data_IF_474692307298
#
_entry.id   IF_474692307298
#
_cell.length_a   1.000
_cell.length_b   1.000
_cell.length_c   1.000
_cell.angle_alpha   90.00
_cell.angle_beta   90.00
_cell.angle_gamma   90.00
#
_symmetry.space_group_name_H-M   'P 1'
#
loop_
_entity.id
_entity.type
_entity.pdbx_description
1 polymer ?
#
# COMPACT_ATOMS: atom_id res chain seq x y z
N UNK A 1 -13.40 -9.46 18.35
CA UNK A 1 -12.95 -8.82 17.06
C UNK A 1 -11.15 -8.46 17.84
N UNK A 2 -10.23 -8.81 17.78
CA UNK A 2 -8.92 -9.06 17.77
C UNK A 2 -8.45 -7.39 16.80
N UNK A 3 -7.87 -6.43 17.48
CA UNK A 3 -7.43 -5.52 16.70
C UNK A 3 -5.89 -6.15 15.87
N UNK A 4 -6.06 -6.05 14.94
CA UNK A 4 -5.08 -7.02 13.82
C UNK A 4 -3.49 -5.93 13.96
N UNK A 5 -3.70 -4.74 14.60
CA UNK A 5 -2.24 -4.05 14.83
C UNK A 5 -2.56 -3.93 15.91
N UNK A 6 -1.51 -4.53 16.90
CA UNK A 6 -1.80 -4.75 18.08
C UNK A 6 -0.75 -3.04 18.83
N UNK A 7 -1.20 -2.27 19.54
CA UNK A 7 0.34 -1.10 20.28
C UNK A 7 1.05 -1.46 19.84
N UNK A 8 1.77 -0.90 18.80
CA UNK A 8 3.20 -0.49 18.80
C UNK A 8 3.94 -2.55 17.75
N UNK A 9 3.03 -2.01 16.42
CA UNK A 9 3.39 -2.91 15.58
C UNK A 9 4.85 -2.70 15.17
N UNK A 10 6.07 -2.92 15.38
CA UNK A 10 7.49 -2.59 15.33
C UNK A 10 7.64 -3.13 13.77
N UNK A 11 7.86 -2.44 12.95
CA UNK A 11 8.02 -2.77 11.46
C UNK A 11 9.60 -3.00 11.28
N UNK A 12 10.32 -2.48 12.29
CA UNK A 12 11.40 -3.12 11.87
C UNK A 12 11.16 -4.74 12.15
N UNK A 13 10.81 -5.09 12.87
CA UNK A 13 10.71 -6.80 13.35
C UNK A 13 9.91 -7.72 12.30
N UNK A 14 9.41 -6.93 11.27
CA UNK A 14 8.34 -8.07 10.44
C UNK A 14 10.18 -8.27 9.61
N UNK A 15 9.86 -10.13 9.15
CA UNK A 15 10.64 -10.91 8.62
C UNK A 15 10.54 -10.04 6.77
N UNK A 16 11.70 -9.66 6.30
CA UNK A 16 11.70 -9.43 4.78
C UNK A 16 10.72 -9.87 3.79
N UNK A 17 10.83 -11.63 4.05
CA UNK A 17 9.66 -12.67 3.54
C UNK A 17 8.70 -11.97 3.58
N UNK A 18 7.89 -12.00 4.63
CA UNK A 18 6.36 -11.33 5.21
C UNK A 18 6.23 -9.47 4.83
N UNK A 19 7.04 -9.12 4.87
CA UNK A 19 6.64 -7.57 4.09
C UNK A 19 5.76 -7.37 3.17
N UNK A 20 5.63 -8.45 1.65
CA UNK A 20 4.74 -8.43 0.70
C UNK A 20 3.14 -8.83 1.45
N UNK A 21 3.48 -9.87 2.58
CA UNK A 21 1.96 -10.20 2.48
C UNK A 21 1.33 -9.25 3.95
N UNK A 22 2.15 -8.71 4.32
CA UNK A 22 1.81 -7.56 5.44
C UNK A 22 1.23 -6.18 5.24
N UNK A 23 2.29 -5.66 4.10
CA UNK A 23 2.00 -4.79 3.05
C UNK A 23 0.38 -4.47 2.43
N UNK A 24 0.08 -5.73 1.63
CA UNK A 24 -1.08 -6.09 1.00
C UNK A 24 -2.42 -6.47 1.96
N UNK A 25 -2.28 -6.88 3.09
CA UNK A 25 -2.53 -6.76 3.86
C UNK A 25 -3.04 -5.65 4.47
N UNK A 26 -2.50 -4.72 4.92
CA UNK A 26 -2.81 -3.15 4.97
C UNK A 26 -3.38 -2.48 4.45
N UNK A 27 -3.08 -2.98 2.95
CA UNK A 27 -4.02 -2.08 1.42
C UNK A 27 -5.63 -2.48 1.96
N UNK A 28 -6.00 -3.64 2.02
CA UNK A 28 -6.89 -4.36 2.71
C UNK A 28 -7.67 -3.41 3.32
N UNK A 29 -7.51 -2.59 4.60
CA UNK A 29 -7.62 -1.87 5.62
C UNK A 29 -7.94 -0.21 4.65
N UNK A 30 -7.55 -0.19 3.70
CA UNK A 30 -7.43 1.54 3.16
C UNK A 30 -9.02 1.26 2.47
N UNK A 31 -9.61 2.23 2.55
CA UNK A 31 -10.99 2.77 1.75
C UNK A 31 -10.63 4.07 0.73
N UNK A 32 -10.71 3.61 -0.42
CA UNK A 32 -10.17 4.37 -1.45
C UNK A 32 -11.09 5.15 -2.59
N UNK A 33 -11.35 6.76 -2.28
CA UNK A 33 -12.77 7.10 -2.91
C UNK A 33 -11.86 8.02 -4.02
N UNK A 34 -13.10 8.49 -5.01
CA UNK A 34 -12.63 9.04 -6.19
C UNK A 34 -10.95 10.21 -6.69
N UNK A 35 -11.74 11.00 -5.61
CA UNK A 35 -10.97 11.88 -4.89
C UNK A 35 -9.42 11.58 -3.66
N UNK A 36 -9.65 10.67 -3.26
CA UNK A 36 -8.04 10.34 -2.49
C UNK A 36 -8.31 8.72 -1.26
N UNK A 37 -7.96 9.02 -0.06
CA UNK A 37 -8.60 8.49 0.62
C UNK A 37 -9.57 8.63 1.57
N UNK A 38 -10.55 7.87 1.85
CA UNK A 38 -11.84 7.89 2.40
C UNK A 38 -11.46 8.81 3.79
N UNK A 39 -12.47 9.86 4.36
CA UNK A 39 -12.03 10.37 5.71
C UNK A 39 -12.75 9.40 6.69
N UNK A 40 -11.66 9.77 7.79
CA UNK A 40 -12.01 8.45 8.82
C UNK A 40 -10.90 7.73 9.37
N UNK A 41 -9.82 7.49 8.08
CA UNK A 41 -8.81 6.88 8.79
C UNK A 41 -8.21 7.07 9.81
N UNK A 42 -7.14 6.48 10.14
CA UNK A 42 -6.62 6.75 11.73
C UNK A 42 -5.16 7.81 10.84
N UNK A 43 -4.66 8.43 11.81
CA UNK A 43 -2.83 8.78 11.26
C UNK A 43 -2.37 7.07 11.47
N UNK A 44 -2.41 6.83 12.87
CA UNK A 44 -1.26 5.52 12.90
C UNK A 44 -1.72 4.42 11.39
N UNK A 45 -2.88 4.56 11.45
CA UNK A 45 -3.50 3.60 10.22
C UNK A 45 -2.24 3.96 8.90
N UNK A 46 -2.96 5.33 8.58
CA UNK A 46 -1.80 5.87 7.33
C UNK A 46 0.09 5.89 7.44
N UNK A 47 0.73 6.47 8.33
CA UNK A 47 1.42 5.55 8.82
C UNK A 47 2.14 4.85 8.95
N UNK A 48 1.64 3.65 9.33
CA UNK A 48 1.48 2.05 9.06
C UNK A 48 1.76 1.72 7.88
N UNK A 49 0.88 1.92 7.03
CA UNK A 49 0.91 1.72 5.47
C UNK A 49 1.82 2.36 4.62
N UNK A 50 2.13 3.61 5.04
CA UNK A 50 3.22 4.31 4.89
C UNK A 50 4.31 3.95 4.58
N UNK A 51 4.69 3.01 5.76
CA UNK A 51 6.07 2.56 6.43
C UNK A 51 6.33 1.35 6.09
N UNK A 52 5.41 0.56 5.65
CA UNK A 52 5.26 -0.53 4.75
C UNK A 52 5.85 -0.54 3.48
N UNK A 53 4.53 0.82 2.58
CA UNK A 53 5.23 0.52 1.48
C UNK A 53 6.45 1.22 1.45
N UNK A 54 7.10 2.09 1.56
CA UNK A 54 8.12 2.58 1.82
C UNK A 54 9.69 0.94 1.89
N UNK A 55 9.04 -0.05 2.61
CA UNK A 55 10.00 -0.97 3.05
C UNK A 55 10.17 -1.87 2.05
N UNK A 56 8.49 -2.08 1.60
CA UNK A 56 8.37 -3.01 0.13
C UNK A 56 8.96 -2.22 -1.04
N UNK A 57 9.12 -0.92 -1.29
CA UNK A 57 9.49 -0.50 -2.50
C UNK A 57 11.10 -0.14 -2.06
N UNK A 58 12.10 -0.46 -1.00
CA UNK A 58 13.23 -0.36 -0.78
C UNK A 58 13.85 -1.67 -0.77
N UNK A 59 12.97 -2.93 -0.62
CA UNK A 59 13.72 -4.77 -0.76
C UNK A 59 13.25 -4.99 -1.42
N UNK A 60 12.06 -4.53 -2.92
CA UNK A 60 11.69 -5.10 -4.02
C UNK A 60 12.42 -4.30 -5.36
N UNK A 61 13.73 -4.72 -5.83
CA UNK A 61 14.13 -4.11 -7.13
C UNK A 61 13.71 -4.55 -7.76
N UNK A 62 14.09 -3.13 -9.31
CA UNK A 62 13.37 -3.63 -10.86
C UNK A 62 13.75 -4.76 -11.63
N UNK A 63 14.70 -5.78 -11.00
CA UNK A 63 15.14 -6.78 -11.43
C UNK A 63 14.35 -8.36 -11.01
N UNK A 64 13.54 -8.08 -10.24
CA UNK A 64 12.82 -9.05 -9.19
C UNK A 64 12.04 -9.88 -10.97
N UNK A 65 11.22 -10.90 -9.77
CA UNK A 65 10.01 -11.41 -10.25
C UNK A 65 9.10 -10.24 -10.88
N UNK A 66 8.26 -10.98 -11.98
CA UNK A 66 7.26 -9.65 -12.29
C UNK A 66 6.11 -9.49 -11.30
N UNK A 67 5.65 -10.63 -9.87
CA UNK A 67 4.79 -10.01 -9.05
C UNK A 67 5.65 -8.91 -8.02
N UNK A 68 6.83 -9.23 -7.76
CA UNK A 68 7.96 -8.14 -7.09
C UNK A 68 7.34 -6.79 -7.85
N UNK A 69 7.95 -6.79 -9.05
CA UNK A 69 7.59 -5.55 -9.79
C UNK A 69 6.47 -5.08 -9.87
N UNK A 70 5.35 -5.45 -9.90
CA UNK A 70 4.33 -5.14 -9.66
C UNK A 70 3.81 -4.56 -8.19
N UNK A 71 4.30 -5.20 -6.72
CA UNK A 71 3.67 -5.06 -6.23
C UNK A 71 4.95 -3.79 -5.56
N UNK A 72 6.58 -3.48 -5.95
CA UNK A 72 6.95 -2.11 -5.64
C UNK A 72 6.17 -0.66 -6.44
N UNK A 73 5.39 -1.67 -7.62
CA UNK A 73 4.80 -0.12 -8.49
C UNK A 73 3.80 0.25 -7.42
N UNK A 74 2.83 -0.81 -6.71
CA UNK A 74 2.20 -0.73 -6.01
C UNK A 74 2.15 0.22 -4.92
N UNK A 75 3.67 -0.32 -4.32
CA UNK A 75 4.02 0.74 -2.90
C UNK A 75 4.34 2.27 -2.89
N UNK A 76 4.78 2.34 -4.34
CA UNK A 76 5.11 3.76 -4.81
C UNK A 76 4.09 4.00 -4.96
N UNK A 77 2.99 4.37 -5.14
CA UNK A 77 1.56 4.76 -5.78
C UNK A 77 0.84 4.63 -4.27
N UNK A 78 1.11 3.58 -3.91
CA UNK A 78 0.29 3.88 -2.42
C UNK A 78 1.46 5.09 -1.70
N UNK A 79 2.15 5.38 -1.32
CA UNK A 79 2.97 6.26 -0.90
C UNK A 79 2.47 8.00 -1.76
N UNK A 80 1.91 7.89 -2.68
CA UNK A 80 1.72 9.04 -3.41
C UNK A 80 0.27 9.09 -3.13
N UNK A 81 -0.86 8.36 -2.88
CA UNK A 81 -2.29 8.50 -2.07
C UNK A 81 -2.59 8.78 -1.15
N UNK A 82 -1.31 8.07 0.00
CA UNK A 82 -1.03 8.50 1.36
C UNK A 82 -0.50 9.92 1.74
N UNK A 83 0.06 10.39 0.58
CA UNK A 83 0.31 11.88 1.02
C UNK A 83 -0.52 12.94 0.78
N UNK A 84 -1.49 12.66 -0.32
CA UNK A 84 -3.02 13.42 -0.25
C UNK A 84 -3.87 12.80 1.25
N UNK A 85 -3.79 12.51 1.81
CA UNK A 85 -3.98 11.90 2.82
C UNK A 85 -5.84 12.83 4.05
N UNK A 86 -4.47 14.15 3.82
CA UNK A 86 -4.84 15.28 4.48
C UNK A 86 -4.52 16.72 3.17
N UNK A 87 -5.16 16.21 2.23
CA UNK A 87 -5.30 17.54 1.45
C UNK A 87 -6.13 16.95 0.27
N UNK A 88 -6.64 17.63 -0.34
CA UNK A 88 -7.67 16.94 -1.67
C UNK A 88 -7.95 18.77 -2.50
N UNK A 89 -6.52 17.91 -3.54
CA UNK A 89 -6.08 18.79 -5.06
C UNK A 89 -7.06 18.38 -6.09
N UNK A 90 -6.80 19.25 -7.31
CA UNK A 90 -7.50 18.61 -8.40
C UNK A 90 -6.76 17.36 -8.79
N UNK A 91 -5.51 17.16 -8.32
CA UNK A 91 -4.46 16.29 -8.66
C UNK A 91 -4.53 14.85 -7.98
N UNK A 92 -5.58 14.72 -7.36
CA UNK A 92 -5.16 13.84 -6.21
C UNK A 92 -6.24 12.61 -7.42
N UNK A 93 -7.20 12.81 -7.94
CA UNK A 93 -7.73 11.99 -8.90
C UNK A 93 -6.81 11.34 -9.70
N UNK A 94 -5.91 12.19 -10.44
CA UNK A 94 -5.12 11.36 -11.15
C UNK A 94 -4.30 10.21 -10.26
N UNK A 95 -3.81 10.63 -9.25
CA UNK A 95 -2.83 9.52 -7.89
C UNK A 95 -3.89 8.42 -7.79
N UNK A 96 -5.25 8.98 -7.16
CA UNK A 96 -5.84 7.90 -7.12
C UNK A 96 -6.06 6.76 -8.38
N UNK A 97 -6.21 7.21 -9.59
CA UNK A 97 -6.23 6.03 -10.56
C UNK A 97 -4.92 6.19 -10.93
N UNK A 98 -3.79 6.36 -11.22
CA UNK A 98 -2.89 5.54 -10.75
C UNK A 98 -2.23 4.45 -9.91
N UNK A 99 -2.77 4.80 -9.07
CA UNK A 99 -3.07 3.64 -7.25
C UNK A 99 -3.70 2.47 -7.97
N UNK A 100 -5.30 2.99 -8.59
CA UNK A 100 -6.39 1.66 -8.79
C UNK A 100 -5.67 0.84 -9.75
N UNK A 101 -4.98 1.68 -10.90
CA UNK A 101 -4.30 1.09 -12.34
C UNK A 101 -3.30 -0.26 -11.50
N UNK A 102 -2.50 0.41 -10.43
CA UNK A 102 -1.14 -0.67 -9.99
C UNK A 102 -2.03 -1.62 -8.84
N UNK A 103 -2.87 -1.40 -8.40
CA UNK A 103 -3.34 -2.21 -7.39
C UNK A 103 -4.36 -3.66 -8.63
N UNK A 104 -5.09 -3.17 -9.22
CA UNK A 104 -5.83 -4.20 -10.49
C UNK A 104 -4.74 -5.02 -11.24
N UNK A 105 -3.56 -4.53 -11.66
CA UNK A 105 -2.37 -4.92 -12.46
C UNK A 105 -2.25 -6.05 -11.24
N UNK A 106 -1.38 -5.21 -10.54
CA UNK A 106 -0.47 -6.52 -9.29
C UNK A 106 -1.82 -7.59 -8.53
N UNK A 107 -3.12 -7.84 -8.66
CA UNK A 107 -4.23 -8.42 -8.28
C UNK A 107 -4.49 -9.25 -9.54
N UNK A 108 -4.31 -8.97 -10.50
CA UNK A 108 -4.62 -10.07 -11.64
C UNK A 108 -3.53 -10.57 -11.60
N UNK A 109 -2.39 -10.43 -11.44
CA UNK A 109 -1.53 -11.10 -11.72
C UNK A 109 -1.13 -12.61 -10.54
N UNK A 110 -1.42 -12.17 -9.38
CA UNK A 110 -1.27 -12.79 -8.15
C UNK A 110 -2.45 -14.00 -8.62
N UNK A 111 -3.62 -13.39 -8.90
CA UNK A 111 -4.92 -14.71 -9.28
C UNK A 111 -4.31 -15.10 -10.22
N UNK A 112 -3.55 -14.97 -11.01
CA UNK A 112 -3.16 -15.83 -12.42
C UNK A 112 -1.84 -16.91 -11.70
N UNK A 113 -1.13 -16.77 -10.65
CA UNK A 113 -0.53 -17.81 -10.53
C UNK A 113 -1.22 -18.76 -9.25
N UNK A 114 -2.61 -18.30 -9.05
CA UNK A 114 -2.98 -19.91 -7.33
C UNK A 114 -4.05 -20.73 -8.83
#
# INVERSE_FOLDING_TARGET
>A
MTDPFPDGLDLLQVPPDRLPGVFTYALDQLEVQDDGLAPGHSVELIDVVASLAELVKRGMAAEHTPEQMLLRRLAMASLDLLSTAFSRTAEDRDIVRTWRQAYAEWRDNRGALE
#
